data_IF_515193156055
#
_entry.id   IF_515193156055
#
_cell.length_a   1.000
_cell.length_b   1.000
_cell.length_c   1.000
_cell.angle_alpha   90.00
_cell.angle_beta   90.00
_cell.angle_gamma   90.00
#
_symmetry.space_group_name_H-M   'P 1'
#
loop_
_entity.id
_entity.type
_entity.pdbx_description
1 polymer ?
#
# COMPACT_ATOMS: atom_id res chain seq x y z
N UNK A 1 56.95 -14.22 -58.74
CA UNK A 1 55.35 -14.25 -59.40
C UNK A 1 55.01 -15.74 -59.24
N UNK A 2 53.82 -15.64 -58.09
CA UNK A 2 53.18 -17.00 -58.37
C UNK A 2 51.68 -16.63 -57.90
N UNK A 3 50.63 -16.61 -58.63
CA UNK A 3 50.14 -17.50 -58.50
C UNK A 3 48.99 -17.39 -57.37
N UNK A 4 47.22 -17.70 -57.29
CA UNK A 4 46.16 -17.72 -57.84
C UNK A 4 45.37 -17.75 -56.61
N UNK A 5 44.25 -17.37 -56.77
CA UNK A 5 42.40 -17.60 -56.42
C UNK A 5 41.91 -19.02 -55.03
N UNK A 6 41.11 -18.15 -54.70
CA UNK A 6 40.35 -18.90 -54.03
C UNK A 6 40.08 -19.08 -52.68
N UNK A 7 39.13 -18.65 -51.80
CA UNK A 7 38.21 -19.15 -51.08
C UNK A 7 37.63 -18.22 -49.89
N UNK A 8 36.60 -17.90 -49.82
CA UNK A 8 35.17 -17.10 -49.03
C UNK A 8 35.59 -18.07 -47.56
N UNK A 9 35.48 -16.55 -47.00
CA UNK A 9 34.81 -16.81 -45.19
C UNK A 9 34.15 -15.40 -44.61
N UNK A 10 33.10 -15.26 -45.26
CA UNK A 10 31.64 -14.91 -44.38
C UNK A 10 32.32 -14.56 -42.89
N UNK A 11 32.42 -13.39 -42.08
CA UNK A 11 31.78 -13.45 -40.76
C UNK A 11 31.31 -11.79 -40.62
N UNK A 12 30.26 -11.52 -40.77
CA UNK A 12 29.32 -10.26 -40.54
C UNK A 12 30.02 -10.68 -39.30
N UNK A 13 30.42 -8.99 -38.57
CA UNK A 13 30.29 -8.48 -37.47
C UNK A 13 28.76 -7.91 -37.48
N UNK A 14 27.67 -8.45 -37.17
CA UNK A 14 26.62 -7.96 -36.18
C UNK A 14 27.39 -8.06 -34.77
N UNK A 15 27.76 -6.75 -34.69
CA UNK A 15 27.42 -6.26 -33.29
C UNK A 15 25.88 -6.59 -32.60
N UNK A 16 26.24 -7.93 -32.04
CA UNK A 16 25.01 -8.42 -30.79
C UNK A 16 25.08 -7.60 -29.57
N UNK A 17 23.95 -5.83 -30.11
CA UNK A 17 24.07 -5.59 -28.75
C UNK A 17 22.64 -6.13 -27.96
N UNK A 18 23.75 -7.20 -27.16
CA UNK A 18 22.69 -8.31 -25.78
C UNK A 18 22.10 -7.13 -25.43
N UNK A 19 21.38 -5.99 -25.56
CA UNK A 19 20.17 -5.55 -24.57
C UNK A 19 19.42 -6.66 -23.73
N UNK A 20 19.74 -6.64 -22.76
CA UNK A 20 18.63 -7.38 -21.97
C UNK A 20 17.17 -7.41 -22.39
N UNK A 21 16.77 -8.14 -22.93
CA UNK A 21 14.90 -7.75 -23.05
C UNK A 21 14.27 -6.99 -21.84
N UNK A 22 14.05 -5.78 -22.17
CA UNK A 22 13.24 -5.00 -20.91
C UNK A 22 12.07 -5.77 -20.69
N UNK A 23 12.08 -6.15 -19.47
CA UNK A 23 10.79 -7.03 -18.57
C UNK A 23 9.70 -6.61 -19.01
N UNK A 24 8.69 -7.05 -20.13
CA UNK A 24 7.59 -7.25 -20.93
C UNK A 24 6.63 -7.42 -20.02
N UNK A 25 5.72 -6.30 -19.96
CA UNK A 25 4.41 -6.87 -19.43
C UNK A 25 4.24 -7.01 -17.95
N UNK A 26 4.20 -5.26 -17.51
CA UNK A 26 2.93 -4.70 -16.53
C UNK A 26 2.56 -3.02 -17.25
N UNK A 27 3.06 -3.32 -18.35
CA UNK A 27 2.52 -1.71 -18.97
C UNK A 27 1.54 -1.89 -19.37
N UNK A 28 0.26 -1.77 -18.37
CA UNK A 28 -1.08 -1.51 -19.31
C UNK A 28 -2.44 -1.88 -17.67
N UNK A 29 -1.72 -2.33 -17.06
CA UNK A 29 -2.82 -2.58 -15.55
C UNK A 29 -2.58 -0.91 -14.75
N UNK A 30 -3.80 -0.24 -14.95
CA UNK A 30 -3.94 0.69 -14.03
C UNK A 30 -4.01 0.21 -12.42
N UNK A 31 -3.34 0.38 -11.70
CA UNK A 31 -3.46 0.16 -10.67
C UNK A 31 -3.94 1.07 -9.56
N UNK A 32 -4.76 1.05 -8.19
CA UNK A 32 -5.19 1.93 -7.55
C UNK A 32 -4.50 3.22 -7.38
N UNK A 33 -3.30 2.98 -7.60
CA UNK A 33 -2.20 4.12 -6.89
C UNK A 33 -2.31 5.36 -8.12
N UNK A 34 -2.99 4.47 -9.42
CA UNK A 34 -2.95 5.33 -10.66
C UNK A 34 -4.53 6.28 -10.77
N UNK A 35 -5.00 5.60 -9.91
CA UNK A 35 -6.55 6.37 -10.11
C UNK A 35 -7.09 7.48 -10.06
N UNK A 36 -7.72 8.33 -10.76
CA UNK A 36 -7.84 9.57 -10.15
C UNK A 36 -8.93 9.80 -8.96
N UNK A 37 -9.22 8.51 -8.45
CA UNK A 37 -10.37 8.64 -7.14
C UNK A 37 -9.65 8.35 -6.28
N UNK A 38 -8.30 8.05 -6.25
CA UNK A 38 -7.17 7.85 -5.29
C UNK A 38 -6.53 8.70 -4.77
N UNK A 39 -5.99 8.89 -3.81
CA UNK A 39 -4.43 9.85 -3.69
C UNK A 39 -3.42 9.02 -2.61
N UNK A 40 -2.22 8.93 -3.64
CA UNK A 40 -1.12 7.73 -2.15
C UNK A 40 -0.40 8.86 -1.79
N UNK A 41 -0.16 8.99 -0.74
CA UNK A 41 0.87 9.66 -0.20
C UNK A 41 2.37 8.61 0.12
N UNK A 42 3.23 8.71 -0.69
CA UNK A 42 4.28 7.89 -0.82
C UNK A 42 4.93 7.76 0.32
N UNK A 43 4.96 9.34 1.06
CA UNK A 43 6.26 9.36 2.03
C UNK A 43 5.08 8.36 3.78
N UNK A 44 4.31 8.56 3.59
CA UNK A 44 3.09 7.96 4.71
C UNK A 44 3.01 6.65 4.73
N UNK A 45 2.46 6.32 3.43
CA UNK A 45 2.38 4.83 3.20
C UNK A 45 0.55 5.48 3.13
N UNK A 46 -0.09 6.42 3.04
CA UNK A 46 -1.32 6.69 3.02
C UNK A 46 -1.70 6.84 2.32
N UNK A 47 -2.85 6.06 2.08
CA UNK A 47 -3.73 5.61 0.76
C UNK A 47 -5.56 6.41 1.05
N UNK A 48 -5.65 7.47 0.01
CA UNK A 48 -6.97 8.16 0.49
C UNK A 48 -8.01 8.40 -0.67
N UNK A 49 -9.24 7.53 -0.61
CA UNK A 49 -10.31 8.20 -1.63
C UNK A 49 -10.62 9.83 -1.66
N UNK A 50 -10.41 10.05 -2.97
CA UNK A 50 -10.50 11.56 -2.97
C UNK A 50 -11.68 11.46 -4.60
N UNK A 51 -12.90 12.84 -4.41
CA UNK A 51 -13.25 12.96 -5.56
C UNK A 51 -12.29 13.83 -6.58
N UNK A 52 -12.50 12.78 -7.84
CA UNK A 52 -11.80 13.26 -9.02
C UNK A 52 -11.85 15.02 -9.76
N UNK A 53 -13.07 15.45 -9.20
CA UNK A 53 -13.43 16.58 -9.45
C UNK A 53 -12.92 17.97 -8.60
N UNK A 54 -12.78 17.38 -7.16
CA UNK A 54 -12.00 18.15 -6.16
C UNK A 54 -10.64 17.96 -5.89
N UNK A 55 -10.26 17.47 -6.91
CA UNK A 55 -8.87 16.42 -6.00
C UNK A 55 -7.73 17.41 -5.66
N UNK A 56 -7.51 18.45 -6.25
CA UNK A 56 -6.42 19.17 -5.96
C UNK A 56 -6.88 19.52 -4.03
N UNK A 57 -8.08 20.16 -4.45
CA UNK A 57 -8.29 20.44 -2.96
C UNK A 57 -8.51 19.96 -1.89
N UNK A 58 -9.13 18.53 -1.71
CA UNK A 58 -8.81 17.47 -1.07
C UNK A 58 -7.64 17.40 -0.88
N UNK A 59 -6.80 16.72 -1.84
CA UNK A 59 -5.47 16.47 -1.40
C UNK A 59 -4.53 17.68 -0.53
N UNK A 60 -5.07 19.02 -1.51
CA UNK A 60 -4.21 20.61 -0.62
C UNK A 60 -4.55 20.00 1.27
N UNK A 61 -5.84 19.84 1.10
CA UNK A 61 -6.83 19.96 2.72
C UNK A 61 -6.13 18.38 3.29
N UNK A 62 -5.89 17.58 2.76
CA UNK A 62 -5.14 16.29 3.42
C UNK A 62 -3.48 17.12 4.00
N UNK A 63 -2.90 17.43 3.08
CA UNK A 63 -1.81 18.03 3.40
C UNK A 63 -1.25 18.63 4.13
N UNK A 64 -2.37 20.02 4.59
CA UNK A 64 -2.01 21.10 5.50
C UNK A 64 -2.19 20.43 6.35
N UNK A 65 -3.66 19.45 7.15
CA UNK A 65 -4.07 18.84 8.27
C UNK A 65 -2.49 18.05 8.46
N UNK A 66 -2.19 17.84 8.12
CA UNK A 66 -0.89 17.00 8.40
C UNK A 66 0.19 17.75 8.72
N UNK A 67 0.48 18.57 7.82
CA UNK A 67 1.22 19.43 8.49
C UNK A 67 1.02 20.01 9.64
N UNK A 68 -0.55 20.41 10.05
CA UNK A 68 -0.72 21.06 11.61
C UNK A 68 -0.29 19.73 12.22
N UNK A 69 -0.90 18.67 12.44
CA UNK A 69 -0.87 17.84 13.38
C UNK A 69 0.72 17.57 13.48
N UNK A 70 1.34 17.67 12.44
CA UNK A 70 2.86 17.59 12.58
C UNK A 70 3.33 18.46 13.26
N UNK A 71 3.00 19.60 13.31
CA UNK A 71 3.61 21.17 14.00
C UNK A 71 2.92 20.88 15.79
N UNK A 72 1.91 20.53 15.27
CA UNK A 72 1.33 20.39 16.85
C UNK A 72 1.99 19.24 17.82
N UNK A 73 2.41 18.19 17.10
CA UNK A 73 3.11 16.70 17.82
C UNK A 73 4.68 17.68 18.45
N UNK A 74 4.78 18.36 17.75
CA UNK A 74 6.38 19.30 18.56
C UNK A 74 6.20 19.70 19.90
N UNK A 75 5.40 19.23 20.69
CA UNK A 75 5.20 19.88 22.08
C UNK A 75 5.52 18.36 22.53
N UNK A 76 6.65 18.34 23.52
CA UNK A 76 7.77 17.23 24.06
C UNK A 76 7.12 16.41 25.13
N UNK A 77 5.29 15.88 24.94
CA UNK A 77 5.49 14.57 26.10
C UNK A 77 4.66 13.76 25.44
N UNK A 78 5.69 12.42 26.66
CA UNK A 78 5.73 10.98 25.90
C UNK A 78 4.46 10.28 25.36
N UNK A 79 3.32 10.56 24.42
CA UNK A 79 1.72 9.82 24.88
C UNK A 79 1.83 9.06 23.51
N UNK A 80 2.04 7.34 23.88
CA UNK A 80 1.86 6.31 23.47
C UNK A 80 0.61 6.62 22.24
N UNK A 81 0.50 6.17 21.43
CA UNK A 81 -0.42 6.49 20.43
C UNK A 81 -1.87 6.02 20.65
N UNK A 82 -2.53 7.10 21.47
CA UNK A 82 -3.73 6.92 21.76
C UNK A 82 -5.07 6.65 20.19
N UNK A 83 -5.35 5.18 20.43
CA UNK A 83 -6.71 4.90 19.31
C UNK A 83 -7.37 6.31 19.29
N UNK A 84 -7.66 6.45 18.28
CA UNK A 84 -8.92 7.85 17.74
C UNK A 84 -9.85 7.38 18.20
N UNK A 85 -10.42 7.28 19.24
CA UNK A 85 -11.39 6.70 19.80
C UNK A 85 -12.50 7.71 19.32
N UNK A 86 -12.86 7.91 18.79
CA UNK A 86 -14.01 8.03 18.17
C UNK A 86 -15.64 7.43 18.70
N UNK A 87 -16.10 7.67 20.39
CA UNK A 87 -16.93 7.10 20.52
C UNK A 87 -18.40 6.77 20.33
N UNK A 88 -18.65 5.35 19.70
CA UNK A 88 -19.94 4.93 19.38
C UNK A 88 -20.20 3.81 20.36
N UNK A 89 -21.72 3.71 19.91
CA UNK A 89 -22.41 2.48 20.89
C UNK A 89 -22.59 1.04 19.83
N UNK A 90 -22.08 1.23 18.60
CA UNK A 90 -21.75 -0.15 17.58
C UNK A 90 -20.67 0.00 17.24
N UNK A 91 -20.08 -0.85 17.05
CA UNK A 91 -18.34 -1.11 15.96
C UNK A 91 -19.26 -1.11 14.17
N UNK A 92 -18.54 -0.40 13.45
CA UNK A 92 -18.41 -0.62 12.39
C UNK A 92 -18.22 -2.58 11.89
N UNK A 93 -18.82 -3.15 11.32
CA UNK A 93 -19.19 -4.23 10.72
C UNK A 93 -18.35 -4.65 9.33
N UNK A 94 -17.32 -5.61 9.57
CA UNK A 94 -17.01 -6.15 7.58
C UNK A 94 -18.27 -6.32 6.87
N UNK A 95 -18.67 -5.71 5.92
CA UNK A 95 -19.47 -6.31 5.16
C UNK A 95 -19.61 -6.72 3.66
N UNK A 96 -17.91 -6.79 3.41
CA UNK A 96 -17.16 -7.19 2.09
C UNK A 96 -15.66 -7.37 2.57
N UNK A 97 -14.98 -8.01 3.18
CA UNK A 97 -13.47 -8.31 2.81
C UNK A 97 -13.13 -8.13 1.46
N UNK A 98 -12.16 -7.41 0.88
CA UNK A 98 -10.85 -7.65 0.01
C UNK A 98 -9.68 -8.75 0.62
N UNK A 99 -9.41 -9.79 -0.23
CA UNK A 99 -8.29 -10.33 0.15
C UNK A 99 -7.09 -9.96 -0.20
N UNK A 100 -6.20 -9.39 0.43
CA UNK A 100 -4.74 -8.76 0.14
C UNK A 100 -4.02 -10.26 -0.91
N UNK A 101 -3.12 -9.48 -1.79
CA UNK A 101 -2.83 -10.10 -2.53
C UNK A 101 -1.14 -10.32 -2.34
N UNK A 102 -0.92 -11.36 -2.13
CA UNK A 102 0.68 -11.41 -1.96
C UNK A 102 1.38 -10.97 -3.10
N UNK A 103 2.14 -10.19 -2.88
CA UNK A 103 3.27 -9.63 -3.73
C UNK A 103 4.43 -10.59 -4.03
N UNK A 104 4.64 -11.18 -5.25
CA UNK A 104 5.95 -12.09 -5.89
C UNK A 104 7.44 -12.17 -4.71
N UNK A 105 7.84 -10.65 -5.14
CA UNK A 105 8.81 -9.89 -4.14
C UNK A 105 9.26 -10.01 -2.84
N UNK A 106 7.90 -9.86 -2.33
CA UNK A 106 7.59 -10.31 -0.84
C UNK A 106 7.58 -11.35 -0.46
N UNK A 107 7.48 -12.42 -1.56
CA UNK A 107 7.46 -13.99 -1.00
C UNK A 107 9.16 -14.47 -1.66
N UNK A 108 9.43 -13.83 -2.55
CA UNK A 108 10.86 -14.26 -2.59
C UNK A 108 11.50 -13.64 -1.78
N UNK A 109 11.24 -12.51 -1.67
CA UNK A 109 12.47 -11.95 0.06
C UNK A 109 12.16 -12.13 1.64
N UNK A 110 10.81 -13.38 1.77
CA UNK A 110 10.33 -14.09 2.89
C UNK A 110 9.80 -13.07 3.76
N UNK A 111 9.20 -11.77 3.40
CA UNK A 111 9.06 -11.16 4.13
C UNK A 111 7.27 -11.71 4.74
N UNK A 112 7.10 -11.57 5.61
CA UNK A 112 5.47 -12.16 6.08
C UNK A 112 5.17 -11.62 7.23
N UNK A 113 3.73 -11.78 8.02
CA UNK A 113 3.48 -11.16 9.62
C UNK A 113 2.64 -10.20 9.47
N UNK A 114 2.39 -9.59 10.22
CA UNK A 114 1.11 -9.07 10.25
C UNK A 114 0.83 -7.47 10.14
N UNK A 115 -0.11 -6.98 8.98
CA UNK A 115 0.45 -5.45 8.74
C UNK A 115 -0.75 -4.91 9.39
N UNK A 116 -0.72 -4.08 10.20
CA UNK A 116 -1.99 -3.38 10.89
C UNK A 116 -2.44 -2.00 10.36
N UNK A 117 -3.50 -1.65 9.95
CA UNK A 117 -3.71 -1.07 8.52
C UNK A 117 -4.97 -0.14 9.70
N UNK A 118 -4.50 1.24 9.99
CA UNK A 118 -5.75 2.26 10.35
C UNK A 118 -6.47 2.72 9.18
N UNK A 119 -7.51 2.75 9.52
CA UNK A 119 -8.97 2.93 8.81
C UNK A 119 -9.74 4.01 8.86
N UNK A 120 -10.54 4.73 8.01
CA UNK A 120 -11.06 5.48 8.55
C UNK A 120 -12.41 5.76 7.35
N UNK A 121 -13.31 5.05 8.02
CA UNK A 121 -14.55 4.62 7.61
C UNK A 121 -15.72 5.80 7.58
N UNK A 122 -16.04 6.03 7.10
CA UNK A 122 -17.46 6.74 6.63
C UNK A 122 -18.69 6.01 7.22
N UNK A 123 -19.94 7.14 7.01
CA UNK A 123 -21.17 6.81 7.58
C UNK A 123 -21.98 5.77 7.00
N UNK A 124 -21.14 5.85 5.90
CA UNK A 124 -22.09 4.82 4.27
C UNK A 124 -21.35 2.87 4.40
N UNK A 125 -20.42 3.37 5.36
CA UNK A 125 -19.18 1.86 5.55
C UNK A 125 -17.87 1.82 4.51
N UNK A 126 -18.03 3.32 3.81
CA UNK A 126 -16.70 2.95 2.43
C UNK A 126 -15.81 3.85 3.34
N UNK A 127 -14.02 2.62 3.49
CA UNK A 127 -13.18 3.27 3.69
C UNK A 127 -12.92 4.43 2.82
N UNK A 128 -12.43 5.64 3.68
CA UNK A 128 -11.67 6.77 3.01
C UNK A 128 -10.51 6.91 2.85
N UNK A 129 -9.90 6.47 4.01
CA UNK A 129 -8.67 6.52 4.29
C UNK A 129 -7.82 5.27 4.74
N UNK A 130 -6.81 4.53 4.52
CA UNK A 130 -5.98 3.92 5.03
C UNK A 130 -4.41 4.11 5.03
N UNK A 131 -4.08 3.42 6.16
CA UNK A 131 -2.53 4.14 6.40
C UNK A 131 -2.01 2.96 7.46
N UNK A 132 -1.03 2.67 7.28
CA UNK A 132 -0.35 1.26 8.52
C UNK A 132 -0.18 2.35 9.78
N UNK A 133 -0.44 1.35 10.83
CA UNK A 133 -0.54 1.94 12.60
C UNK A 133 1.00 2.56 12.65
N UNK A 134 2.15 2.39 12.24
CA UNK A 134 3.54 2.95 12.55
C UNK A 134 4.26 3.28 10.52
N UNK A 135 3.90 4.52 10.43
CA UNK A 135 4.40 5.06 9.28
C UNK A 135 5.92 4.87 9.15
N UNK A 136 7.05 5.43 10.55
CA UNK A 136 7.95 5.42 10.28
C UNK A 136 8.82 4.02 10.50
N UNK A 137 8.22 3.24 11.16
CA UNK A 137 8.60 1.59 11.16
C UNK A 137 8.47 1.17 9.47
N UNK A 138 6.94 1.34 9.13
CA UNK A 138 7.18 1.59 7.15
C UNK A 138 7.72 2.13 6.14
N UNK A 139 8.42 3.20 6.45
CA UNK A 139 9.61 4.05 5.71
C UNK A 139 11.13 3.10 5.72
N UNK A 140 11.27 2.31 7.09
CA UNK A 140 12.21 1.84 7.34
C UNK A 140 12.66 0.59 6.33
N UNK A 141 11.41 -0.05 6.11
CA UNK A 141 11.13 -1.51 5.63
C UNK A 141 12.19 -1.32 4.55
N UNK A 142 12.38 -2.84 3.63
CA UNK A 142 13.02 -3.16 2.32
C UNK A 142 11.81 -3.51 1.18
N UNK A 143 12.04 -3.36 0.08
CA UNK A 143 11.29 -3.56 -0.71
C UNK A 143 10.29 -4.13 -0.92
N UNK A 144 10.27 -5.55 -0.75
CA UNK A 144 9.26 -6.60 -0.40
C UNK A 144 8.14 -6.69 1.14
N UNK A 145 9.30 -5.68 2.37
CA UNK A 145 8.08 -5.37 3.48
C UNK A 145 7.21 -4.09 3.28
N UNK A 146 7.82 -3.30 2.27
CA UNK A 146 6.52 -1.94 1.05
C UNK A 146 5.49 -2.17 0.94
N UNK A 147 5.90 -3.61 -0.21
CA UNK A 147 5.10 -4.34 -1.18
C UNK A 147 3.97 -4.77 -0.17
N UNK A 148 4.42 -5.33 0.93
CA UNK A 148 3.15 -5.98 1.77
C UNK A 148 1.99 -5.09 1.96
N UNK A 149 2.81 -3.93 2.64
CA UNK A 149 1.76 -3.10 2.88
C UNK A 149 0.86 -2.17 2.31
N UNK A 150 1.10 -1.67 0.98
CA UNK A 150 0.72 -1.43 -0.32
C UNK A 150 0.17 -2.55 -0.64
N UNK A 151 -0.13 -3.21 -0.71
CA UNK A 151 -1.09 -4.72 -0.65
C UNK A 151 -2.14 -4.70 0.15
N UNK A 152 -2.14 -4.79 1.59
CA UNK A 152 -2.62 -4.80 2.76
C UNK A 152 -3.79 -3.25 2.34
N UNK A 153 -3.18 -1.88 2.09
CA UNK A 153 -3.64 -0.65 1.70
C UNK A 153 -4.90 -0.96 0.85
N UNK A 154 -4.09 -1.46 -0.12
CA UNK A 154 -4.85 -1.68 -1.52
C UNK A 154 -6.05 -2.76 -1.23
N UNK A 155 -6.15 -3.37 -0.64
CA UNK A 155 -6.94 -4.42 -0.35
C UNK A 155 -8.21 -3.93 0.74
N UNK A 156 -7.94 -2.89 1.96
CA UNK A 156 -8.51 -2.37 3.30
C UNK A 156 -9.15 -1.08 2.52
N UNK A 157 -9.03 -0.51 1.28
CA UNK A 157 -9.57 0.86 1.07
C UNK A 157 -10.36 -0.16 -0.32
N UNK A 158 -10.56 -0.92 -0.89
CA UNK A 158 -11.63 -1.34 -1.31
C UNK A 158 -12.40 -2.77 -0.45
N UNK A 159 -12.35 -2.69 0.82
CA UNK A 159 -13.20 -3.46 1.47
C UNK A 159 -14.54 -2.20 2.16
N UNK A 160 -15.73 -3.29 2.39
CA UNK A 160 -16.65 -2.20 2.68
C UNK A 160 -17.50 -2.80 4.42
N UNK A 161 -17.90 -1.61 4.65
CA UNK A 161 -18.29 -2.80 5.59
C UNK A 161 -19.51 -1.85 6.48
N UNK A 162 -20.38 -2.28 7.25
CA UNK A 162 -21.23 -1.95 7.99
C UNK A 162 -20.98 -0.61 8.98
N UNK A 163 -21.74 0.60 8.90
CA UNK A 163 -21.36 1.62 9.71
C UNK A 163 -21.31 1.75 11.25
N UNK A 164 -20.35 2.35 12.03
CA UNK A 164 -20.40 2.42 13.43
C UNK A 164 -21.78 3.25 13.29
N UNK A 165 -22.57 2.93 14.76
CA UNK A 165 -23.75 3.68 15.27
C UNK A 165 -23.27 4.56 16.33
N UNK A 166 -24.09 5.55 16.46
CA UNK A 166 -23.92 6.57 17.31
C UNK A 166 -25.08 6.85 17.70
N UNK A 167 -26.27 6.97 18.61
CA UNK A 167 -27.51 7.59 18.81
C UNK A 167 -28.48 7.39 17.76
N UNK A 168 -28.29 5.83 17.09
CA UNK A 168 -28.98 5.83 16.34
C UNK A 168 -28.83 6.17 14.95
N UNK A 169 -27.45 7.03 14.70
CA UNK A 169 -27.13 7.56 13.25
C UNK A 169 -25.73 7.03 12.99
N UNK A 170 -26.08 6.46 12.09
CA UNK A 170 -24.44 5.94 11.40
C UNK A 170 -23.65 7.15 11.19
N UNK A 171 -22.11 7.00 11.80
CA UNK A 171 -21.12 7.83 11.62
C UNK A 171 -19.75 7.06 11.75
N UNK A 172 -19.03 8.55 10.95
CA UNK A 172 -17.67 8.31 10.57
C UNK A 172 -16.82 8.11 11.63
N UNK A 173 -15.68 6.91 11.26
CA UNK A 173 -15.24 6.62 12.70
C UNK A 173 -13.50 5.76 12.13
N UNK A 174 -12.69 6.04 13.18
CA UNK A 174 -11.00 5.11 12.53
C UNK A 174 -11.54 3.71 13.66
N UNK A 175 -10.91 2.69 12.89
CA UNK A 175 -10.21 1.84 12.66
C UNK A 175 -9.33 0.92 13.18
N UNK A 176 -8.69 0.03 13.41
CA UNK A 176 -7.41 -0.53 13.01
C UNK A 176 -8.08 -2.28 12.41
N UNK A 177 -7.23 -2.46 11.63
CA UNK A 177 -7.49 -3.86 10.99
C UNK A 177 -6.22 -4.80 10.90
N UNK A 178 -6.13 -5.83 11.64
CA UNK A 178 -4.91 -6.79 11.34
C UNK A 178 -5.11 -7.42 9.82
N UNK A 179 -3.96 -7.09 9.16
CA UNK A 179 -3.87 -7.74 7.89
C UNK A 179 -2.57 -9.37 7.81
N UNK A 180 -3.14 -10.18 7.72
CA UNK A 180 -1.81 -11.34 7.98
C UNK A 180 -1.50 -11.68 6.82
N UNK A 181 -0.21 -11.63 6.52
CA UNK A 181 0.60 -12.59 5.34
C UNK A 181 1.50 -13.77 5.84
N UNK A 182 0.89 -14.99 5.60
CA UNK A 182 1.20 -16.71 5.98
C UNK A 182 2.09 -17.22 4.79
N UNK A 183 3.36 -17.66 5.48
CA UNK A 183 3.78 -18.48 4.48
C UNK A 183 3.58 -20.12 5.29
N UNK A 184 3.14 -20.66 3.92
CA UNK A 184 3.01 -22.61 4.52
C UNK A 184 3.86 -23.22 5.19
N UNK A 185 4.91 -22.58 5.31
CA UNK A 185 6.94 -23.02 5.23
C UNK A 185 7.27 -22.72 6.32
N UNK A 186 6.76 -21.78 6.96
CA UNK A 186 7.97 -20.86 8.19
C UNK A 186 6.87 -22.04 9.32
N UNK A 187 7.73 -22.94 9.58
CA UNK A 187 7.43 -23.77 11.07
C UNK A 187 7.36 -22.69 12.48
N UNK A 188 6.47 -22.30 13.10
CA UNK A 188 6.65 -21.71 14.34
C UNK A 188 7.84 -22.23 15.04
N UNK A 189 9.20 -21.76 15.35
CA UNK A 189 9.63 -21.97 16.08
C UNK A 189 9.38 -22.04 17.46
N UNK A 190 9.21 -23.05 17.85
CA UNK A 190 8.89 -23.27 19.63
C UNK A 190 9.65 -22.49 20.49
N UNK A 191 8.86 -21.63 20.67
CA UNK A 191 9.05 -20.50 22.04
C UNK A 191 10.08 -21.32 23.19
N UNK A 192 11.31 -22.06 23.66
CA UNK A 192 11.68 -22.82 24.71
C UNK A 192 10.92 -21.30 26.00
#
# INVERSE_FOLDING_TARGET
>A
MKKAHYFIFFIMLLLSGCFPPKKTSELGKKTIFDDPHFYFDRENFTLIRVNPERREEEIKEYLTRKDTAKTMRISPYNEKPKPDTTSYDAPPKPKKIVKPVYPRESLREKYHGTVFIKMLIDSTGIVLLAKPLDTEKTKHLGEGGKLLVKSALKAMIQSEFEPAIKNGKPVRVWVLFPVQFVIRNSSPKPVP
#
